data_IF_055047335084
#
_entry.id   IF_055047335084
#
_cell.length_a   1.000
_cell.length_b   1.000
_cell.length_c   1.000
_cell.angle_alpha   90.00
_cell.angle_beta   90.00
_cell.angle_gamma   90.00
#
_symmetry.space_group_name_H-M   'P 1'
#
loop_
_entity.id
_entity.type
_entity.pdbx_description
1 polymer ?
#
# COMPACT_ATOMS: atom_id res chain seq x y z
N UNK A 1 -13.48 -63.47 -45.05
CA UNK A 1 -12.22 -62.75 -44.81
C UNK A 1 -12.96 -61.63 -43.65
N UNK A 2 -11.92 -61.26 -42.81
CA UNK A 2 -12.33 -60.58 -41.34
C UNK A 2 -10.48 -60.15 -42.00
N UNK A 3 -10.87 -58.54 -42.77
CA UNK A 3 -9.79 -57.58 -42.43
C UNK A 3 -9.57 -56.94 -40.92
N UNK A 4 -8.53 -57.51 -40.59
CA UNK A 4 -8.28 -57.06 -38.68
C UNK A 4 -6.93 -55.48 -39.14
N UNK A 5 -7.78 -54.23 -39.53
CA UNK A 5 -7.31 -52.53 -39.62
C UNK A 5 -6.64 -52.99 -38.24
N UNK A 6 -5.38 -52.53 -38.02
CA UNK A 6 -4.12 -52.44 -37.45
C UNK A 6 -4.54 -50.92 -36.64
N UNK A 7 -5.08 -50.64 -35.78
CA UNK A 7 -5.05 -49.43 -34.97
C UNK A 7 -3.38 -49.04 -34.86
N UNK A 8 -3.13 -48.47 -35.86
CA UNK A 8 -1.77 -47.17 -35.58
C UNK A 8 -2.38 -46.51 -34.10
N UNK A 9 -1.30 -47.21 -33.16
CA UNK A 9 -0.92 -46.30 -32.00
C UNK A 9 -0.23 -45.20 -31.84
N UNK A 10 -0.79 -44.12 -32.88
CA UNK A 10 0.24 -42.89 -32.93
C UNK A 10 0.69 -42.35 -31.52
N UNK A 11 1.70 -42.36 -31.64
CA UNK A 11 2.97 -42.08 -30.24
C UNK A 11 2.91 -40.63 -30.07
N UNK A 12 2.91 -40.10 -28.99
CA UNK A 12 3.44 -38.53 -28.63
C UNK A 12 4.43 -38.39 -29.72
N UNK A 13 5.01 -36.82 -30.25
CA UNK A 13 6.12 -37.04 -30.91
C UNK A 13 6.86 -35.99 -29.52
N UNK A 14 8.40 -36.05 -29.52
CA UNK A 14 8.83 -35.63 -28.74
C UNK A 14 8.69 -33.93 -29.01
N UNK A 15 8.41 -33.54 -30.34
CA UNK A 15 8.16 -32.27 -29.87
C UNK A 15 6.84 -31.71 -29.26
N UNK A 16 6.16 -32.65 -29.33
CA UNK A 16 4.39 -32.18 -28.60
C UNK A 16 4.38 -32.50 -27.50
N UNK A 17 5.30 -33.24 -26.97
CA UNK A 17 5.89 -33.16 -24.92
C UNK A 17 6.50 -32.23 -24.97
N UNK A 18 7.16 -31.57 -25.52
CA UNK A 18 8.11 -30.52 -24.95
C UNK A 18 7.02 -28.77 -25.32
N UNK A 19 6.37 -28.67 -26.19
CA UNK A 19 5.72 -28.13 -26.30
C UNK A 19 4.56 -28.03 -25.22
N UNK A 20 4.21 -28.99 -24.69
CA UNK A 20 2.84 -29.34 -23.63
C UNK A 20 3.87 -28.86 -22.63
N UNK A 21 4.94 -29.21 -22.58
CA UNK A 21 5.79 -28.97 -20.67
C UNK A 21 6.09 -27.46 -21.08
N UNK A 22 6.70 -26.92 -21.94
CA UNK A 22 6.70 -25.40 -22.53
C UNK A 22 5.70 -24.59 -21.78
N UNK A 23 4.38 -24.92 -22.08
CA UNK A 23 3.08 -24.33 -21.53
C UNK A 23 3.22 -24.42 -20.64
N UNK A 24 3.35 -25.73 -20.07
CA UNK A 24 2.29 -26.10 -18.22
C UNK A 24 3.36 -24.88 -17.83
N UNK A 25 4.66 -25.12 -17.95
CA UNK A 25 5.69 -24.13 -17.45
C UNK A 25 5.61 -22.60 -17.63
N UNK A 26 4.80 -22.58 -18.26
CA UNK A 26 4.36 -20.51 -18.25
C UNK A 26 3.16 -20.28 -18.02
N UNK A 27 2.11 -21.79 -17.87
CA UNK A 27 0.99 -21.29 -16.87
C UNK A 27 1.46 -21.07 -15.32
N UNK A 28 2.43 -22.48 -14.96
CA UNK A 28 2.71 -21.96 -13.83
C UNK A 28 3.39 -20.78 -13.10
N UNK A 29 4.68 -20.43 -13.72
CA UNK A 29 5.24 -19.58 -14.05
C UNK A 29 4.49 -18.31 -13.95
N UNK A 30 3.51 -17.91 -14.79
CA UNK A 30 2.50 -16.72 -14.71
C UNK A 30 2.32 -16.77 -13.26
N UNK A 31 1.48 -17.72 -13.19
CA UNK A 31 0.31 -17.95 -11.88
C UNK A 31 1.11 -17.33 -10.51
N UNK A 32 2.31 -18.05 -10.03
CA UNK A 32 3.20 -17.85 -9.26
C UNK A 32 3.31 -16.35 -9.05
N UNK A 33 3.60 -15.23 -10.70
CA UNK A 33 4.21 -14.39 -10.45
C UNK A 33 2.66 -13.34 -9.84
N UNK A 34 1.36 -13.81 -10.74
CA UNK A 34 0.47 -12.87 -10.34
C UNK A 34 -0.01 -13.63 -9.02
N UNK A 35 0.33 -14.50 -8.19
CA UNK A 35 0.12 -14.60 -6.91
C UNK A 35 0.73 -13.63 -5.89
N UNK A 36 2.31 -13.60 -6.15
CA UNK A 36 3.33 -13.01 -5.58
C UNK A 36 3.06 -11.28 -5.24
N UNK A 37 2.31 -10.93 -7.10
CA UNK A 37 2.18 -9.42 -6.98
C UNK A 37 0.46 -9.82 -6.15
N UNK A 38 -0.32 -10.29 -5.67
CA UNK A 38 -1.37 -10.21 -5.32
C UNK A 38 -1.38 -10.28 -3.99
N UNK A 39 -0.31 -11.15 -3.64
CA UNK A 39 -0.19 -10.61 -1.87
C UNK A 39 0.61 -9.64 -1.39
N UNK A 40 1.63 -8.95 -1.76
CA UNK A 40 2.30 -7.72 -2.23
C UNK A 40 1.17 -6.84 -1.98
N UNK A 41 0.16 -6.59 -2.94
CA UNK A 41 -1.17 -5.84 -2.57
C UNK A 41 -1.61 -5.82 -1.36
N UNK A 42 -2.13 -7.13 -1.20
CA UNK A 42 -3.51 -7.09 -0.31
C UNK A 42 -2.34 -6.42 1.20
N UNK A 43 -1.11 -6.72 1.24
CA UNK A 43 -0.19 -6.42 2.55
C UNK A 43 -0.13 -4.73 2.28
N UNK A 44 0.00 -4.41 1.37
CA UNK A 44 -0.26 -2.90 1.04
C UNK A 44 -1.43 -2.18 1.45
N UNK A 45 -2.66 -2.79 1.01
CA UNK A 45 -3.81 -2.80 1.29
C UNK A 45 -3.75 -2.35 2.71
N UNK A 46 -3.72 -3.54 3.63
CA UNK A 46 -3.87 -3.60 5.29
C UNK A 46 -3.14 -3.23 5.80
N UNK A 47 -1.99 -2.31 5.22
CA UNK A 47 -1.18 -1.44 5.73
C UNK A 47 -1.81 0.30 5.87
N UNK A 48 -2.02 0.37 4.23
CA UNK A 48 -2.54 1.52 4.57
C UNK A 48 -4.18 1.88 5.39
N UNK A 49 -4.77 0.67 5.36
CA UNK A 49 -6.30 0.63 6.16
C UNK A 49 -6.08 0.70 7.57
N UNK A 50 -4.87 0.43 8.43
CA UNK A 50 -4.34 0.57 9.36
C UNK A 50 -3.71 2.25 9.92
N UNK A 51 -2.76 2.75 8.77
CA UNK A 51 -2.56 3.79 8.65
C UNK A 51 -3.92 5.17 8.38
N UNK A 52 -4.65 4.60 7.94
CA UNK A 52 -5.56 5.96 8.24
C UNK A 52 -6.29 5.92 9.65
N UNK A 53 -6.54 4.79 10.13
CA UNK A 53 -7.15 4.43 11.13
C UNK A 53 -6.37 5.03 12.81
N UNK A 54 -5.02 4.93 12.19
CA UNK A 54 -3.91 5.38 13.34
C UNK A 54 -3.82 6.96 12.86
N UNK A 55 -3.95 7.43 12.01
CA UNK A 55 -4.04 8.89 12.11
C UNK A 55 -5.62 9.96 11.98
N UNK A 56 -6.69 8.95 12.05
CA UNK A 56 -8.29 9.27 12.42
C UNK A 56 -7.90 9.58 14.05
N UNK A 57 -7.07 8.28 15.09
CA UNK A 57 -6.82 8.61 16.20
C UNK A 57 -5.95 9.39 16.64
N UNK A 58 -5.19 9.50 15.54
CA UNK A 58 -4.24 10.71 16.28
C UNK A 58 -4.35 12.20 15.85
N UNK A 59 -5.53 12.51 14.95
CA UNK A 59 -6.26 13.34 14.75
C UNK A 59 -7.33 13.61 15.86
N UNK A 60 -7.82 12.74 16.29
CA UNK A 60 -9.00 12.94 17.80
C UNK A 60 -8.70 13.63 18.90
N UNK A 61 -7.20 12.44 18.50
CA UNK A 61 -6.38 13.27 20.06
C UNK A 61 -5.89 14.17 20.32
N UNK A 62 -5.05 14.55 18.90
CA UNK A 62 -4.59 16.05 18.93
C UNK A 62 -5.46 17.28 18.89
N UNK A 63 -6.81 17.08 18.54
CA UNK A 63 -8.07 17.85 18.25
C UNK A 63 -8.66 18.05 19.69
N UNK A 64 -8.72 17.12 20.45
CA UNK A 64 -9.43 17.31 22.03
C UNK A 64 -8.37 17.44 22.87
N UNK A 65 -6.86 18.14 22.20
CA UNK A 65 -5.98 18.30 23.19
C UNK A 65 -5.88 20.09 23.25
N UNK A 66 -5.67 20.60 24.37
CA UNK A 66 -5.32 22.12 24.52
C UNK A 66 -5.20 22.93 23.64
N UNK A 67 -4.02 22.55 23.43
CA UNK A 67 -2.97 23.37 22.01
C UNK A 67 -3.21 22.72 20.81
N UNK A 68 -4.48 21.94 20.32
CA UNK A 68 -4.45 21.40 19.00
C UNK A 68 -3.83 21.03 18.49
N UNK A 69 -3.90 21.01 16.93
CA UNK A 69 -3.08 20.28 16.37
C UNK A 69 -1.67 20.92 16.04
N UNK A 70 -0.79 20.44 16.39
CA UNK A 70 0.83 21.15 16.23
C UNK A 70 1.08 21.30 14.60
N UNK A 71 1.73 22.22 14.67
CA UNK A 71 1.90 23.08 12.93
C UNK A 71 3.19 21.77 12.80
N UNK A 72 4.31 21.56 13.52
CA UNK A 72 5.07 20.93 12.92
C UNK A 72 5.51 19.74 13.91
N UNK A 73 5.62 18.63 13.64
CA UNK A 73 6.03 17.86 15.49
C UNK A 73 6.30 16.79 14.36
N UNK A 74 6.82 15.36 14.85
CA UNK A 74 6.67 14.26 14.97
C UNK A 74 7.14 13.14 16.11
N UNK A 75 6.44 11.82 15.95
CA UNK A 75 6.62 11.17 16.78
C UNK A 75 6.95 9.37 16.41
N UNK A 76 7.06 8.49 17.10
CA UNK A 76 6.70 7.22 16.66
C UNK A 76 5.11 6.71 17.16
N UNK A 77 5.22 5.26 16.01
CA UNK A 77 3.90 4.76 16.78
C UNK A 77 3.88 3.77 17.48
N UNK A 78 3.60 3.86 18.90
CA UNK A 78 3.58 2.62 19.50
C UNK A 78 3.58 1.05 18.98
N UNK A 79 2.30 0.95 18.71
CA UNK A 79 2.49 -0.30 17.98
C UNK A 79 2.75 -0.98 16.66
N UNK A 80 3.52 0.17 15.91
CA UNK A 80 4.49 -0.16 14.70
C UNK A 80 5.54 0.73 14.76
N UNK A 81 6.61 -0.24 15.24
CA UNK A 81 8.07 0.51 15.58
C UNK A 81 8.76 1.00 14.28
N UNK A 82 8.23 0.34 13.29
CA UNK A 82 8.69 0.72 11.95
C UNK A 82 8.13 2.41 11.48
N UNK A 83 6.88 2.66 11.78
CA UNK A 83 6.06 3.64 11.59
C UNK A 83 6.36 4.54 13.01
N UNK A 84 5.87 6.15 11.90
CA UNK A 84 6.37 7.26 12.57
C UNK A 84 5.25 8.13 11.51
N UNK A 85 4.74 9.08 12.89
CA UNK A 85 3.55 10.25 12.23
C UNK A 85 4.96 11.79 12.35
N UNK A 86 4.06 12.37 11.26
CA UNK A 86 4.77 13.85 11.10
C UNK A 86 3.59 14.65 10.72
N UNK A 87 3.56 15.86 11.56
CA UNK A 87 2.52 17.14 10.86
C UNK A 87 3.21 18.32 9.99
N UNK A 88 2.78 18.84 9.56
CA UNK A 88 3.80 19.97 8.51
C UNK A 88 3.06 20.95 7.94
N UNK A 89 2.87 22.41 8.49
CA UNK A 89 2.24 23.54 7.72
C UNK A 89 2.28 23.17 6.16
N UNK A 90 1.24 22.87 4.96
CA UNK A 90 1.71 23.09 3.80
C UNK A 90 0.98 24.31 2.88
N UNK A 91 0.17 25.41 3.67
CA UNK A 91 -0.18 25.91 3.13
C UNK A 91 -0.93 27.31 4.52
N UNK A 92 -0.95 28.39 4.27
CA UNK A 92 -1.12 29.27 5.13
C UNK A 92 -2.03 30.34 4.13
N UNK A 93 -3.18 30.59 4.68
CA UNK A 93 -4.22 31.07 3.73
C UNK A 93 -4.62 32.24 4.35
N UNK A 94 -4.16 33.61 4.67
CA UNK A 94 -4.58 34.83 4.68
C UNK A 94 -6.17 35.75 4.17
N UNK A 95 -6.99 34.96 4.27
CA UNK A 95 -8.60 35.03 3.57
C UNK A 95 -8.78 36.46 5.14
N UNK A 96 -9.21 37.10 4.47
CA UNK A 96 -9.98 37.78 6.02
C UNK A 96 -11.10 37.35 6.04
N UNK A 97 -12.43 37.21 7.05
CA UNK A 97 -11.42 37.81 8.36
C UNK A 97 -10.83 36.90 9.56
N UNK A 98 -10.50 35.91 8.72
CA UNK A 98 -9.57 35.06 9.77
C UNK A 98 -8.24 34.02 9.18
N UNK A 99 -7.49 34.30 9.46
CA UNK A 99 -5.97 33.56 8.68
C UNK A 99 -6.07 32.22 9.41
N UNK A 100 -6.05 31.29 8.25
CA UNK A 100 -5.95 29.95 8.81
C UNK A 100 -4.66 29.30 8.42
N UNK A 101 -4.23 27.88 8.50
CA UNK A 101 -3.48 27.36 7.94
C UNK A 101 -3.69 25.95 7.87
N UNK A 102 -3.09 25.19 6.87
CA UNK A 102 -3.65 24.49 6.30
C UNK A 102 -1.88 23.43 6.94
N UNK A 103 -2.22 21.90 7.66
CA UNK A 103 -2.06 21.47 8.71
C UNK A 103 -1.58 20.01 7.76
N UNK A 104 -0.91 19.28 7.41
CA UNK A 104 -1.14 18.30 7.11
C UNK A 104 -0.65 16.36 8.07
N UNK A 105 -0.74 16.44 8.19
CA UNK A 105 -0.56 14.92 8.84
C UNK A 105 -0.04 14.13 7.87
N UNK A 106 0.78 13.03 8.06
CA UNK A 106 1.48 11.79 7.81
C UNK A 106 2.13 11.01 8.64
N UNK A 107 1.47 9.72 7.85
CA UNK A 107 1.90 8.27 8.64
C UNK A 107 3.19 7.61 7.59
N UNK A 108 4.31 7.41 8.28
CA UNK A 108 4.96 6.74 6.99
C UNK A 108 6.02 5.77 7.99
N UNK A 109 6.05 4.69 7.02
CA UNK A 109 6.73 3.40 7.49
C UNK A 109 8.10 3.57 6.78
N UNK A 110 9.03 3.69 7.72
CA UNK A 110 10.63 3.42 6.95
C UNK A 110 10.30 1.62 6.88
N UNK A 111 10.80 1.15 5.54
CA UNK A 111 11.32 0.11 5.11
C UNK A 111 12.76 0.05 4.55
N UNK A 112 13.61 1.02 4.82
CA UNK A 112 14.93 1.01 5.27
C UNK A 112 15.03 2.02 5.46
N UNK A 113 16.82 2.20 5.50
CA UNK A 113 17.18 3.59 6.02
C UNK A 113 16.86 4.83 5.49
N UNK A 114 17.01 4.19 3.96
CA UNK A 114 17.00 5.59 2.90
C UNK A 114 15.37 5.36 2.25
N UNK A 115 14.26 5.09 2.84
CA UNK A 115 13.33 4.28 1.81
C UNK A 115 12.24 4.67 2.87
N UNK A 116 11.70 5.62 2.88
CA UNK A 116 10.00 6.24 3.28
C UNK A 116 8.93 5.92 2.54
N UNK A 117 7.92 5.34 3.07
CA UNK A 117 6.65 4.61 2.11
C UNK A 117 5.50 5.50 3.14
N UNK A 118 5.19 6.62 2.21
CA UNK A 118 3.71 7.10 3.13
C UNK A 118 2.72 6.32 2.47
N UNK A 119 2.29 6.13 4.00
CA UNK A 119 0.80 4.95 4.51
C UNK A 119 -0.37 6.01 4.13
N UNK A 120 -0.26 7.10 4.91
CA UNK A 120 -1.56 7.74 4.54
C UNK A 120 -1.12 8.94 4.72
N UNK A 121 -2.09 9.94 4.08
CA UNK A 121 -1.77 11.46 4.30
C UNK A 121 -3.22 12.16 4.50
N UNK A 122 -3.22 13.39 5.58
CA UNK A 122 -4.85 13.64 5.54
C UNK A 122 -4.10 15.41 6.02
N UNK A 123 -5.22 16.31 5.83
CA UNK A 123 -5.00 17.65 5.75
C UNK A 123 -6.35 18.12 6.54
N UNK A 124 -5.82 19.21 7.79
CA UNK A 124 -6.67 19.91 8.62
C UNK A 124 -6.27 21.06 8.27
N UNK A 125 -7.58 21.67 8.21
CA UNK A 125 -7.48 23.39 8.54
C UNK A 125 -7.67 23.71 10.28
N UNK A 126 -6.55 24.44 10.22
CA UNK A 126 -6.59 25.27 11.66
C UNK A 126 -6.58 26.43 11.47
N UNK A 127 -7.82 27.63 12.18
CA UNK A 127 -7.10 28.89 12.68
C UNK A 127 -5.86 29.32 13.68
N UNK A 128 -5.76 30.26 12.58
CA UNK A 128 -4.86 30.89 13.84
C UNK A 128 -5.39 32.20 14.61
N UNK A 129 -5.30 31.93 15.86
CA UNK A 129 -5.76 32.96 16.37
C UNK A 129 -4.39 34.04 16.53
N UNK A 130 -5.56 35.34 16.56
CA UNK A 130 -4.27 36.61 16.05
C UNK A 130 -3.42 36.80 17.81
#
# INVERSE_FOLDING_TARGET
MKSFRSRQRVGFTLVEVVVGLTLLATVIVSSLLAFSKHQKQIRLARSKIAAVQIADDLLNRMSASRTGIPPASSGPIPEHPTWSWRTSVTAETFRVPIPMQIITLQIIERENESKQNLLASTSVVKAIEP
#
